data_IF_208306869866
#
_entry.id   IF_208306869866
#
_cell.length_a   1.000
_cell.length_b   1.000
_cell.length_c   1.000
_cell.angle_alpha   90.00
_cell.angle_beta   90.00
_cell.angle_gamma   90.00
#
_symmetry.space_group_name_H-M   'P 1'
#
loop_
_entity.id
_entity.type
_entity.pdbx_description
1 polymer ?
#
# COMPACT_ATOMS: atom_id res chain seq x y z
N UNK A 1 17.53 3.42 -10.89
CA UNK A 1 18.29 4.21 -11.39
C UNK A 1 19.98 3.41 -11.74
N UNK A 2 20.35 3.10 -12.56
CA UNK A 2 21.70 3.32 -12.77
C UNK A 2 22.49 4.20 -11.94
N UNK A 3 23.90 3.98 -11.50
CA UNK A 3 24.48 5.05 -10.72
C UNK A 3 24.86 6.50 -12.17
N UNK A 4 24.89 7.54 -11.69
CA UNK A 4 25.68 8.38 -12.81
C UNK A 4 24.46 9.04 -13.70
N UNK A 5 23.20 8.97 -13.80
CA UNK A 5 21.73 9.11 -14.34
C UNK A 5 21.78 10.02 -13.69
N UNK A 6 21.23 11.58 -14.37
CA UNK A 6 20.54 12.84 -13.63
C UNK A 6 18.98 12.77 -13.24
N UNK A 7 18.32 11.43 -13.91
CA UNK A 7 16.97 11.32 -13.85
C UNK A 7 16.91 10.27 -13.00
N UNK A 8 15.24 9.73 -12.45
CA UNK A 8 15.07 9.23 -11.27
C UNK A 8 13.97 8.15 -12.32
N UNK A 9 14.02 6.93 -11.93
CA UNK A 9 12.79 5.85 -12.16
C UNK A 9 11.46 6.16 -11.28
N UNK A 10 10.51 5.61 -12.16
CA UNK A 10 9.42 6.76 -11.31
C UNK A 10 9.23 5.14 -10.20
N UNK A 11 10.04 4.58 -9.88
CA UNK A 11 9.72 3.76 -8.86
C UNK A 11 11.62 2.99 -8.07
N UNK A 12 11.29 2.95 -6.61
CA UNK A 12 12.90 2.21 -5.96
C UNK A 12 12.69 1.32 -5.52
N UNK A 13 13.28 0.13 -4.63
CA UNK A 13 13.51 -0.69 -3.85
C UNK A 13 13.46 -0.73 -2.50
N UNK A 14 12.41 -0.84 -1.51
CA UNK A 14 13.11 -0.80 -0.54
C UNK A 14 13.18 -2.16 0.12
N UNK A 15 14.56 -2.42 0.88
CA UNK A 15 14.51 -3.91 1.50
C UNK A 15 13.51 -4.30 2.45
N UNK A 16 13.51 -5.95 2.29
CA UNK A 16 12.97 -7.36 3.02
C UNK A 16 13.77 -7.64 3.94
N UNK A 17 13.17 -8.01 5.22
CA UNK A 17 14.14 -8.69 6.15
C UNK A 17 14.36 -9.90 5.02
N UNK A 18 15.58 -10.60 5.61
CA UNK A 18 16.28 -11.77 4.99
C UNK A 18 15.64 -12.73 5.63
N UNK A 19 14.60 -12.86 6.20
CA UNK A 19 14.52 -14.16 7.60
C UNK A 19 12.84 -14.31 7.48
N UNK A 20 12.22 -15.90 7.04
CA UNK A 20 11.12 -16.19 6.95
C UNK A 20 10.20 -15.50 8.08
N UNK A 21 8.36 -14.95 8.07
CA UNK A 21 7.89 -14.89 8.45
C UNK A 21 7.62 -15.26 9.63
N UNK A 22 7.19 -14.65 10.46
CA UNK A 22 7.07 -14.84 12.08
C UNK A 22 5.63 -15.85 12.12
N UNK A 23 5.07 -17.23 11.91
CA UNK A 23 3.95 -18.04 12.20
C UNK A 23 3.50 -17.59 13.36
N UNK A 24 1.73 -17.41 13.71
CA UNK A 24 1.37 -17.57 14.91
C UNK A 24 -0.17 -18.18 14.34
N UNK A 25 -1.14 -18.32 15.60
CA UNK A 25 -2.10 -19.00 15.18
C UNK A 25 -3.11 -17.48 15.23
N UNK A 26 -3.95 -18.17 14.38
CA UNK A 26 -4.52 -16.32 14.29
C UNK A 26 -6.04 -16.78 15.03
N UNK A 27 -6.21 -15.64 15.58
CA UNK A 27 -7.57 -15.02 16.67
C UNK A 27 -8.86 -15.61 16.11
N UNK A 28 -9.53 -16.42 15.98
CA UNK A 28 -10.61 -16.77 14.92
C UNK A 28 -11.92 -16.26 15.21
N UNK A 29 -13.10 -15.64 14.25
CA UNK A 29 -13.83 -15.01 14.56
C UNK A 29 -14.95 -15.35 15.36
N UNK A 30 -14.84 -17.27 16.15
CA UNK A 30 -15.85 -17.99 16.76
C UNK A 30 -15.15 -17.72 18.02
N UNK A 31 -14.33 -16.58 18.57
CA UNK A 31 -13.88 -16.71 19.85
C UNK A 31 -13.72 -14.94 19.96
N UNK A 32 -14.46 -14.57 21.26
CA UNK A 32 -14.22 -13.18 21.69
C UNK A 32 -12.90 -12.54 22.59
N UNK A 33 -11.83 -12.72 21.62
CA UNK A 33 -10.33 -12.47 22.60
C UNK A 33 -9.53 -11.24 22.11
N UNK A 34 -9.65 -10.22 21.45
CA UNK A 34 -8.86 -9.57 20.90
C UNK A 34 -9.87 -7.96 21.01
N UNK A 35 -9.28 -7.55 20.49
CA UNK A 35 -8.82 -5.51 20.35
C UNK A 35 -10.80 -5.88 19.14
N UNK A 36 -11.80 -5.12 19.41
CA UNK A 36 -12.46 -5.05 18.35
C UNK A 36 -13.12 -2.92 18.03
N UNK A 37 -13.38 -3.11 16.91
CA UNK A 37 -14.00 -1.70 17.05
C UNK A 37 -13.90 -1.34 15.41
N UNK A 38 -13.71 0.28 15.21
CA UNK A 38 -13.53 0.73 13.72
C UNK A 38 -12.90 2.08 13.67
N UNK A 39 -12.53 2.55 12.53
CA UNK A 39 -11.77 3.58 12.26
C UNK A 39 -12.80 4.26 11.00
N UNK A 40 -13.09 5.79 11.24
CA UNK A 40 -13.16 6.33 10.59
C UNK A 40 -11.72 6.82 9.15
N UNK A 41 -12.48 6.85 8.34
CA UNK A 41 -10.96 7.28 7.79
C UNK A 41 -11.37 9.02 6.71
N UNK A 42 -10.41 9.87 6.45
CA UNK A 42 -10.89 10.59 5.25
C UNK A 42 -9.28 10.30 4.68
N UNK A 43 -9.85 10.42 3.69
CA UNK A 43 -8.86 10.39 2.25
C UNK A 43 -9.11 11.20 1.42
N UNK A 44 -7.18 11.95 1.13
CA UNK A 44 -7.40 13.13 -0.07
C UNK A 44 -6.44 12.98 -0.24
N UNK A 45 -7.05 12.95 -2.42
CA UNK A 45 -6.31 12.93 -3.13
C UNK A 45 -5.05 14.80 -3.25
N UNK A 46 -3.75 14.12 -3.23
CA UNK A 46 -2.76 15.46 -3.14
C UNK A 46 -2.26 15.61 -4.25
N UNK A 47 -2.54 14.59 -5.59
CA UNK A 47 -2.57 14.75 -7.06
C UNK A 47 -3.56 13.64 -7.70
N UNK A 48 -3.45 14.06 -8.42
CA UNK A 48 -4.89 13.48 -9.66
C UNK A 48 -4.95 11.74 -9.40
N UNK A 49 -6.18 11.60 -9.31
CA UNK A 49 -6.46 10.08 -8.83
C UNK A 49 -7.39 9.68 -9.81
N UNK A 50 -6.87 8.36 -10.19
CA UNK A 50 -7.77 7.04 -10.79
C UNK A 50 -7.66 5.95 -10.44
N UNK A 51 -9.12 5.69 -10.30
CA UNK A 51 -8.91 4.04 -9.69
C UNK A 51 -9.66 3.30 -11.05
N UNK A 52 -9.45 2.09 -11.93
CA UNK A 52 -10.13 1.98 -13.19
C UNK A 52 -10.51 0.72 -12.53
N UNK A 53 -11.83 0.42 -12.95
CA UNK A 53 -12.17 -1.32 -12.95
C UNK A 53 -12.20 -1.98 -13.72
N UNK A 54 -12.32 -3.39 -13.49
CA UNK A 54 -11.68 -4.90 -14.58
C UNK A 54 -12.02 -4.65 -15.67
N UNK A 55 -11.28 -4.33 -16.51
CA UNK A 55 -11.78 -4.05 -18.06
C UNK A 55 -11.58 -5.11 -18.94
N UNK A 56 -12.74 -5.47 -19.44
CA UNK A 56 -12.66 -6.61 -20.93
C UNK A 56 -11.45 -6.83 -21.05
N UNK A 57 -10.92 -8.35 -21.64
CA UNK A 57 -9.20 -7.89 -22.42
C UNK A 57 -10.06 -8.05 -23.64
N UNK A 58 -9.21 -7.46 -24.61
CA UNK A 58 -9.63 -6.92 -25.79
C UNK A 58 -10.37 -5.77 -26.11
N UNK A 59 -11.10 -4.65 -25.58
CA UNK A 59 -11.55 -3.35 -25.66
C UNK A 59 -10.26 -2.62 -26.03
N UNK A 60 -10.84 -2.00 -27.59
CA UNK A 60 -10.06 -0.88 -28.22
C UNK A 60 -9.85 0.03 -26.98
N UNK A 61 -9.06 0.96 -27.79
CA UNK A 61 -8.67 2.26 -27.09
C UNK A 61 -10.01 3.27 -26.81
N UNK A 62 -10.56 2.99 -25.31
CA UNK A 62 -11.30 3.65 -24.57
C UNK A 62 -10.50 4.35 -23.46
N UNK A 63 -10.95 5.84 -23.56
CA UNK A 63 -10.89 6.88 -22.74
C UNK A 63 -11.30 6.24 -20.98
N UNK A 64 -10.16 6.33 -20.48
CA UNK A 64 -10.18 5.67 -18.97
C UNK A 64 -10.60 6.47 -18.05
N UNK A 65 -11.81 6.35 -17.73
CA UNK A 65 -12.86 6.80 -16.54
C UNK A 65 -12.75 6.77 -14.92
N UNK A 66 -12.35 7.90 -13.99
CA UNK A 66 -12.42 6.76 -12.89
C UNK A 66 -13.88 6.04 -12.22
N UNK A 67 -13.76 5.25 -11.40
CA UNK A 67 -14.54 3.76 -11.11
C UNK A 67 -15.62 4.68 -10.34
N UNK A 68 -17.19 4.13 -10.65
CA UNK A 68 -18.27 4.50 -10.31
C UNK A 68 -19.08 3.70 -9.89
N UNK A 69 -19.77 3.66 -8.64
CA UNK A 69 -20.79 2.53 -8.00
C UNK A 69 -21.87 2.25 -9.02
N UNK A 70 -21.99 1.61 -9.54
CA UNK A 70 -23.54 0.79 -10.21
C UNK A 70 -24.34 0.91 -9.68
N UNK A 71 -24.40 1.20 -8.15
CA UNK A 71 -26.16 1.74 -7.22
C UNK A 71 -26.11 3.16 -7.29
N UNK A 72 -25.20 3.67 -7.13
CA UNK A 72 -25.15 5.20 -7.00
C UNK A 72 -25.09 6.14 -7.99
N UNK A 73 -24.15 5.51 -8.82
CA UNK A 73 -23.51 6.26 -10.21
C UNK A 73 -22.35 7.58 -10.05
N UNK A 74 -22.04 7.64 -8.72
CA UNK A 74 -20.90 8.25 -7.55
C UNK A 74 -19.95 7.82 -8.01
N UNK A 75 -18.75 8.40 -7.84
CA UNK A 75 -17.63 7.87 -7.95
C UNK A 75 -17.26 7.23 -6.42
N UNK A 76 -15.90 5.82 -6.95
CA UNK A 76 -16.10 4.99 -5.49
C UNK A 76 -14.48 4.38 -5.74
N UNK A 77 -13.73 4.66 -4.54
CA UNK A 77 -12.68 4.09 -4.37
C UNK A 77 -12.69 2.50 -3.80
N UNK A 78 -12.87 1.01 -4.63
CA UNK A 78 -13.33 -0.14 -4.24
C UNK A 78 -12.42 -0.65 -1.99
N UNK A 79 -13.11 -1.15 -1.78
CA UNK A 79 -12.13 -1.07 -0.28
C UNK A 79 -11.56 -2.45 -0.86
N UNK A 80 -11.35 -2.96 -1.29
CA UNK A 80 -10.68 -3.96 -2.22
C UNK A 80 -9.37 -3.16 -2.71
N UNK A 81 -9.23 -1.97 -3.07
CA UNK A 81 -7.85 -1.54 -3.34
C UNK A 81 -8.08 -0.66 -2.25
N UNK A 82 -8.24 -0.50 -1.28
CA UNK A 82 -7.73 0.36 0.08
C UNK A 82 -6.98 -0.94 0.46
N UNK A 83 -7.67 -1.52 1.19
CA UNK A 83 -7.63 -2.74 1.62
C UNK A 83 -6.11 -3.50 0.98
N UNK A 84 -5.53 -3.54 -0.15
CA UNK A 84 -4.60 -4.19 -0.69
C UNK A 84 -3.51 -2.67 -0.51
N UNK A 85 -3.59 -1.98 -1.15
CA UNK A 85 -2.79 -0.78 -0.14
C UNK A 85 -2.18 -1.13 0.78
N UNK A 86 -3.15 -0.96 1.48
CA UNK A 86 -2.70 -0.80 3.50
C UNK A 86 -1.91 -2.41 3.44
N UNK A 87 -2.86 -3.54 2.78
CA UNK A 87 -1.82 -4.67 3.16
C UNK A 87 -0.36 -4.99 2.71
N UNK A 88 -0.30 -4.20 1.06
CA UNK A 88 1.28 -3.89 0.72
C UNK A 88 2.52 -3.67 1.88
N UNK A 89 2.01 -2.63 2.01
CA UNK A 89 2.53 -2.17 3.39
C UNK A 89 2.98 -2.44 4.67
N UNK A 90 1.61 -2.97 4.82
CA UNK A 90 1.69 -3.86 6.19
C UNK A 90 2.58 -5.17 5.91
N UNK A 91 2.28 -5.92 4.92
CA UNK A 91 3.64 -7.12 4.22
C UNK A 91 4.80 -6.72 4.49
N UNK A 92 5.31 -5.61 4.01
CA UNK A 92 6.89 -5.11 4.12
C UNK A 92 7.20 -4.72 5.98
N UNK A 93 6.42 -4.12 6.55
CA UNK A 93 6.76 -3.81 7.88
C UNK A 93 6.50 -4.87 8.99
N UNK A 94 5.73 -5.66 8.58
CA UNK A 94 5.43 -6.99 9.64
C UNK A 94 6.20 -8.01 9.16
N UNK A 95 7.05 -8.32 8.10
CA UNK A 95 7.64 -9.21 7.62
C UNK A 95 7.03 -10.35 7.27
N UNK A 96 6.08 -10.37 6.30
CA UNK A 96 4.98 -11.13 5.81
C UNK A 96 5.14 -11.44 3.95
N UNK A 97 4.38 -12.62 4.00
CA UNK A 97 4.36 -13.29 2.73
C UNK A 97 3.83 -12.35 1.73
N UNK A 98 3.59 -12.36 0.56
CA UNK A 98 3.10 -11.53 -0.35
C UNK A 98 1.64 -12.40 -0.68
N UNK A 99 0.22 -11.89 -1.17
CA UNK A 99 -0.50 -13.08 -1.12
C UNK A 99 -0.91 -13.42 -2.63
N UNK A 100 0.12 -13.18 -3.12
CA UNK A 100 0.13 -13.79 -4.74
C UNK A 100 0.69 -15.45 -5.39
N UNK A 101 -0.01 -15.91 -5.62
CA UNK A 101 0.93 -17.34 -6.37
C UNK A 101 2.33 -17.71 -6.22
N UNK A 102 3.25 -18.97 -6.35
CA UNK A 102 4.12 -19.00 -7.14
C UNK A 102 4.66 -18.72 -8.03
N UNK A 103 3.78 -18.90 -9.00
CA UNK A 103 3.29 -19.24 -10.73
C UNK A 103 4.04 -17.91 -10.77
N UNK A 104 3.51 -17.05 -10.88
CA UNK A 104 3.60 -15.55 -11.66
C UNK A 104 4.76 -14.21 -10.36
N UNK A 105 5.19 -14.31 -9.30
CA UNK A 105 5.26 -13.78 -8.69
C UNK A 105 7.06 -13.78 -8.27
N UNK A 106 7.79 -12.28 -8.87
CA UNK A 106 9.07 -12.37 -8.71
C UNK A 106 9.30 -11.94 -7.17
N UNK A 107 9.09 -12.67 -6.05
CA UNK A 107 9.29 -12.62 -4.40
C UNK A 107 10.69 -13.17 -4.34
N UNK A 108 11.56 -13.01 -3.71
CA UNK A 108 12.48 -13.97 -3.03
C UNK A 108 11.65 -15.05 -1.94
N UNK A 109 12.69 -15.74 -1.77
CA UNK A 109 12.25 -16.95 -1.00
C UNK A 109 11.62 -17.41 -0.14
N UNK A 110 11.54 -16.40 1.00
CA UNK A 110 11.24 -16.36 2.49
C UNK A 110 9.38 -15.75 2.74
N UNK A 111 8.86 -15.04 1.48
CA UNK A 111 8.27 -13.93 1.42
C UNK A 111 7.04 -15.04 0.48
N UNK A 112 7.04 -15.91 -0.29
CA UNK A 112 6.27 -16.69 -1.30
C UNK A 112 5.20 -17.17 -0.26
N UNK A 113 3.75 -16.99 -0.75
CA UNK A 113 2.96 -17.33 -0.65
C UNK A 113 2.35 -18.97 0.32
N UNK A 114 3.20 -19.79 0.22
CA UNK A 114 3.58 -20.94 0.76
C UNK A 114 4.10 -20.50 2.04
N UNK A 115 5.08 -19.60 2.38
CA UNK A 115 5.57 -19.48 3.47
C UNK A 115 4.52 -18.58 4.43
N UNK A 116 3.70 -18.45 4.35
CA UNK A 116 2.60 -17.72 5.18
C UNK A 116 2.05 -18.16 5.90
N UNK A 117 1.73 -19.57 5.86
CA UNK A 117 0.57 -20.41 6.44
C UNK A 117 1.35 -21.77 6.78
N UNK A 118 1.27 -22.70 8.15
CA UNK A 118 1.70 -23.85 8.42
C UNK A 118 1.59 -24.68 6.89
N UNK A 119 2.32 -25.89 6.52
CA UNK A 119 1.74 -26.68 5.34
C UNK A 119 0.99 -27.50 5.64
N UNK A 120 0.01 -27.63 4.63
CA UNK A 120 -1.22 -28.61 5.22
C UNK A 120 -1.16 -30.11 5.45
N UNK A 121 -2.10 -30.09 6.39
CA UNK A 121 -2.12 -31.37 7.22
C UNK A 121 -2.34 -32.31 5.83
N UNK A 122 -2.70 -32.58 4.65
CA UNK A 122 -3.10 -33.47 3.96
C UNK A 122 -2.52 -32.55 2.58
N UNK A 123 -1.43 -33.20 1.93
CA UNK A 123 -0.93 -33.51 0.40
C UNK A 123 -2.43 -33.87 -0.47
N UNK A 124 -2.42 -33.23 -1.36
CA UNK A 124 -3.44 -33.56 -1.93
C UNK A 124 -3.36 -34.81 -3.03
N UNK A 125 -4.16 -35.69 -2.51
CA UNK A 125 -4.36 -37.38 -3.09
C UNK A 125 -4.61 -36.68 -4.45
N UNK A 126 -3.91 -37.28 -5.75
CA UNK A 126 -4.27 -37.00 -7.06
C UNK A 126 -5.51 -37.46 -7.23
N UNK A 127 -6.85 -36.35 -8.27
CA UNK A 127 -8.18 -36.51 -8.08
C UNK A 127 -9.07 -36.54 -6.51
N UNK A 128 -8.61 -36.51 -5.32
CA UNK A 128 -9.44 -35.85 -4.26
C UNK A 128 -9.76 -34.63 -4.69
N UNK A 129 -11.32 -34.50 -3.80
CA UNK A 129 -11.77 -32.97 -3.65
C UNK A 129 -10.72 -32.62 -2.54
N UNK A 130 -10.39 -31.30 -2.74
CA UNK A 130 -9.47 -30.75 -2.04
C UNK A 130 -10.54 -30.17 -0.79
N UNK A 131 -10.03 -30.76 0.39
CA UNK A 131 -10.58 -30.16 1.72
C UNK A 131 -10.06 -28.68 1.79
N UNK A 132 -11.34 -28.00 2.06
CA UNK A 132 -10.70 -27.14 3.00
C UNK A 132 -10.75 -26.78 3.83
N UNK A 133 -9.84 -26.44 4.75
CA UNK A 133 -9.19 -26.52 6.30
C UNK A 133 -8.76 -24.82 6.55
N UNK A 134 -8.57 -24.66 7.95
CA UNK A 134 -8.26 -23.67 8.60
C UNK A 134 -7.14 -23.83 8.72
N UNK A 135 -5.86 -22.83 8.07
CA UNK A 135 -4.45 -22.72 8.87
C UNK A 135 -4.13 -23.05 10.37
N UNK A 136 -2.97 -23.37 10.94
CA UNK A 136 -3.11 -23.27 12.73
C UNK A 136 -2.58 -22.72 12.81
N UNK A 137 -1.44 -21.96 12.07
CA UNK A 137 -0.48 -20.82 11.84
C UNK A 137 -0.70 -20.08 10.88
N UNK A 138 -0.81 -18.48 10.50
CA UNK A 138 -0.27 -17.53 9.92
C UNK A 138 0.90 -16.95 10.34
N UNK A 139 1.48 -15.79 8.85
CA UNK A 139 2.19 -14.90 8.87
C UNK A 139 1.30 -13.63 9.48
N UNK A 140 1.78 -12.44 10.20
CA UNK A 140 1.16 -10.96 10.50
C UNK A 140 0.22 -10.84 9.68
N UNK A 141 0.52 -10.64 7.78
CA UNK A 141 -0.44 -10.05 7.08
C UNK A 141 -2.00 -10.80 6.77
N UNK A 142 -1.31 -12.09 6.86
CA UNK A 142 -2.23 -13.44 6.49
C UNK A 142 -3.57 -13.49 7.80
N UNK A 143 -3.00 -13.10 8.82
CA UNK A 143 -4.13 -13.22 9.85
C UNK A 143 -4.86 -12.20 9.88
N UNK A 144 -4.04 -10.50 9.37
CA UNK A 144 -4.92 -9.52 9.70
C UNK A 144 -5.66 -9.55 8.39
N UNK A 145 -5.51 -9.72 7.04
CA UNK A 145 -6.04 -9.27 6.14
C UNK A 145 -6.80 -10.20 5.46
N UNK A 146 -6.01 -11.69 5.41
CA UNK A 146 -6.91 -13.11 5.19
C UNK A 146 -5.63 -13.67 4.70
N UNK A 147 -5.89 -15.01 4.06
CA UNK A 147 -5.33 -16.39 3.69
C UNK A 147 -6.31 -16.81 2.54
N UNK A 148 -5.40 -17.19 1.33
CA UNK A 148 -6.25 -18.53 0.27
C UNK A 148 -4.94 -18.73 0.01
N UNK A 149 -4.71 -20.21 0.00
CA UNK A 149 -3.72 -21.31 -0.49
C UNK A 149 -3.73 -22.41 -0.24
N UNK A 150 -3.30 -23.36 -1.13
CA UNK A 150 -3.96 -24.77 -1.23
C UNK A 150 -4.51 -25.23 -0.32
N UNK A 151 -6.00 -24.52 -0.54
CA UNK A 151 -7.51 -25.11 0.03
C UNK A 151 -7.56 -24.64 1.37
N UNK A 152 -6.59 -24.19 1.79
CA UNK A 152 -6.89 -23.57 3.47
C UNK A 152 -7.40 -22.00 3.32
N UNK A 153 -7.97 -21.71 4.15
CA UNK A 153 -9.22 -19.97 3.88
C UNK A 153 -8.94 -19.54 5.46
N UNK A 154 -8.70 -18.48 5.52
CA UNK A 154 -9.13 -17.62 6.38
C UNK A 154 -9.67 -16.14 6.15
N UNK A 155 -10.44 -16.10 6.64
CA UNK A 155 -10.96 -14.37 6.06
C UNK A 155 -10.73 -12.90 6.26
N UNK A 156 -9.94 -13.24 7.33
CA UNK A 156 -8.90 -11.56 7.73
C UNK A 156 -9.82 -11.16 8.77
N UNK A 157 -9.17 -10.18 9.97
CA UNK A 157 -9.50 -9.41 10.84
C UNK A 157 -10.34 -8.35 10.78
N UNK A 158 -9.76 -7.86 9.38
CA UNK A 158 -10.27 -6.58 9.13
C UNK A 158 -10.87 -6.36 7.80
N UNK A 159 -11.97 -5.65 7.50
CA UNK A 159 -12.44 -4.86 6.55
C UNK A 159 -12.22 -3.91 6.18
N UNK A 160 -12.73 -3.51 4.51
CA UNK A 160 -12.66 -2.02 4.42
C UNK A 160 -13.89 -1.70 4.04
N UNK A 161 -14.76 -0.76 3.99
CA UNK A 161 -15.83 -0.29 3.21
C UNK A 161 -15.36 0.50 2.03
N UNK A 162 -16.30 0.54 1.03
CA UNK A 162 -15.83 1.30 0.20
C UNK A 162 -15.60 2.84 0.26
N UNK A 163 -14.62 3.21 -0.56
CA UNK A 163 -14.74 5.15 -0.25
C UNK A 163 -16.00 5.70 -1.20
N UNK A 164 -16.30 6.44 -0.01
CA UNK A 164 -17.51 7.21 -0.86
C UNK A 164 -17.40 8.96 -0.67
N UNK A 165 -17.18 9.79 -1.47
CA UNK A 165 -16.94 11.31 -2.08
C UNK A 165 -17.51 11.87 -0.85
N UNK A 166 -16.51 13.06 -0.68
CA UNK A 166 -17.01 14.00 0.75
C UNK A 166 -17.30 15.16 -0.73
N UNK A 167 -18.44 15.26 -0.80
CA UNK A 167 -18.52 16.22 -2.01
C UNK A 167 -18.57 16.40 -3.25
N UNK A 168 -18.65 17.51 -4.18
CA UNK A 168 -18.43 17.00 -5.34
C UNK A 168 -16.87 16.71 -6.02
N UNK A 169 -17.00 16.15 -7.13
CA UNK A 169 -15.62 15.95 -7.60
C UNK A 169 -16.19 16.25 -9.14
N UNK A 170 -14.60 16.59 -9.35
CA UNK A 170 -13.95 16.65 -10.55
C UNK A 170 -12.93 16.13 -11.44
N UNK A 171 -13.43 15.41 -13.23
CA UNK A 171 -12.51 14.91 -13.24
C UNK A 171 -11.46 15.97 -14.18
N UNK A 172 -10.51 15.44 -14.53
CA UNK A 172 -9.65 16.86 -15.24
C UNK A 172 -8.96 15.76 -16.57
N UNK A 173 -8.17 16.64 -17.74
CA UNK A 173 -7.88 15.73 -18.35
C UNK A 173 -8.47 16.01 -19.98
N UNK A 174 -8.21 15.73 -20.96
CA UNK A 174 -7.35 14.39 -21.12
C UNK A 174 -6.06 14.52 -20.99
N UNK A 175 -5.58 13.04 -20.08
CA UNK A 175 -4.01 13.08 -20.56
C UNK A 175 -3.50 11.74 -21.07
N UNK A 176 -2.74 11.91 -22.35
CA UNK A 176 -2.13 10.72 -22.77
C UNK A 176 -1.36 10.05 -22.28
N UNK A 177 -1.48 9.10 -21.55
CA UNK A 177 -0.49 8.27 -20.65
C UNK A 177 -0.03 6.86 -21.12
N UNK A 178 1.52 7.02 -20.70
CA UNK A 178 2.28 5.35 -21.45
C UNK A 178 1.75 4.01 -20.63
N UNK A 179 1.24 3.39 -21.60
CA UNK A 179 0.30 1.89 -20.57
C UNK A 179 1.72 1.11 -21.06
N UNK A 180 1.58 0.29 -19.19
CA UNK A 180 2.24 -0.54 -19.87
C UNK A 180 3.80 -0.62 -18.15
N UNK A 181 3.96 -1.57 -17.65
CA UNK A 181 4.99 -1.14 -16.75
C UNK A 181 6.60 -2.44 -16.76
N UNK A 182 7.78 -2.03 -16.55
CA UNK A 182 8.75 -3.03 -16.89
C UNK A 182 8.72 -4.35 -16.17
N UNK A 183 8.54 -5.40 -16.67
CA UNK A 183 8.44 -6.68 -16.83
C UNK A 183 9.09 -7.16 -15.66
N UNK A 184 8.87 -7.59 -14.52
CA UNK A 184 9.78 -8.46 -13.53
C UNK A 184 10.72 -9.36 -14.54
N UNK A 185 12.25 -8.86 -14.35
CA UNK A 185 13.19 -9.65 -15.28
C UNK A 185 13.79 -8.58 -16.01
N UNK A 186 13.22 -7.20 -15.86
CA UNK A 186 13.60 -6.08 -16.95
C UNK A 186 15.22 -5.53 -16.14
N UNK A 187 15.85 -5.03 -16.89
CA UNK A 187 17.59 -4.25 -16.55
C UNK A 187 17.16 -3.92 -14.83
N UNK A 188 16.47 -3.54 -14.23
CA UNK A 188 16.08 -2.40 -13.00
C UNK A 188 15.41 -2.86 -11.84
N UNK A 189 15.31 -4.20 -12.46
CA UNK A 189 14.91 -5.09 -10.63
C UNK A 189 15.91 -6.10 -10.12
N UNK A 190 16.08 -5.88 -9.09
CA UNK A 190 17.37 -6.74 -8.22
C UNK A 190 17.19 -8.28 -8.42
N UNK A 191 18.44 -9.05 -8.66
CA UNK A 191 18.34 -10.25 -8.98
C UNK A 191 17.91 -11.23 -7.82
N UNK A 192 18.45 -10.73 -6.69
CA UNK A 192 17.84 -11.47 -5.31
C UNK A 192 16.53 -11.13 -4.71
N UNK A 193 16.19 -10.35 -5.28
CA UNK A 193 14.60 -9.87 -5.00
C UNK A 193 14.02 -9.54 -3.73
N UNK A 194 14.92 -9.34 -2.81
CA UNK A 194 15.30 -8.87 -1.46
C UNK A 194 14.23 -7.32 -0.72
N UNK A 195 13.90 -6.77 -2.00
CA UNK A 195 13.26 -5.83 -1.86
C UNK A 195 11.63 -5.91 -2.83
N UNK A 196 10.87 -4.55 -2.13
CA UNK A 196 9.73 -4.05 -2.39
C UNK A 196 9.68 -2.97 -3.08
N UNK A 197 8.87 -2.88 -4.44
CA UNK A 197 9.19 -1.69 -5.44
C UNK A 197 7.40 -1.24 -4.34
N UNK A 198 8.32 0.28 -4.74
CA UNK A 198 7.76 1.55 -4.07
C UNK A 198 7.70 2.69 -5.13
N UNK A 199 6.33 3.57 -5.24
CA UNK A 199 6.56 4.68 -6.32
C UNK A 199 7.17 6.08 -5.46
N UNK A 200 7.99 6.88 -6.39
CA UNK A 200 7.85 8.18 -5.39
C UNK A 200 6.62 8.93 -5.76
N UNK A 201 6.36 9.65 -4.27
CA UNK A 201 5.60 11.22 -5.07
C UNK A 201 6.17 12.11 -5.66
N UNK A 202 4.99 12.73 -6.67
CA UNK A 202 5.21 14.19 -7.16
C UNK A 202 4.29 15.12 -7.05
N UNK A 203 4.77 15.89 -6.06
CA UNK A 203 4.41 16.68 -5.59
C UNK A 203 4.08 18.63 -6.19
N UNK A 204 4.74 17.96 -7.49
CA UNK A 204 4.89 19.26 -8.64
C UNK A 204 3.54 18.69 -9.66
N UNK A 205 3.00 17.57 -10.04
CA UNK A 205 1.99 16.51 -10.65
C UNK A 205 0.61 17.20 -10.14
N UNK A 206 0.19 18.13 -9.27
CA UNK A 206 -0.95 18.47 -8.80
C UNK A 206 -2.18 18.49 -9.74
N UNK A 207 -2.26 19.17 -10.76
CA UNK A 207 -3.03 19.44 -11.67
C UNK A 207 -2.83 18.92 -13.09
N UNK A 208 -1.93 17.97 -13.41
CA UNK A 208 -1.60 17.40 -14.89
C UNK A 208 -0.49 15.93 -14.11
N UNK A 209 -0.83 15.26 -15.53
CA UNK A 209 0.07 13.79 -15.77
C UNK A 209 0.63 14.00 -16.58
N UNK A 210 1.95 13.58 -16.08
CA UNK A 210 3.17 13.62 -17.18
C UNK A 210 3.10 12.39 -18.59
N UNK A 211 2.79 13.35 -19.53
CA UNK A 211 2.12 12.72 -20.99
C UNK A 211 3.66 11.74 -21.27
N UNK A 212 3.04 10.68 -22.32
CA UNK A 212 3.48 9.85 -23.05
C UNK A 212 4.57 10.79 -24.19
N UNK A 213 5.96 10.09 -23.85
CA UNK A 213 6.76 10.98 -24.76
C UNK A 213 6.44 10.60 -26.47
N UNK A 214 6.79 11.48 -27.69
CA UNK A 214 6.92 11.27 -28.93
C UNK A 214 7.44 9.91 -29.16
N UNK A 215 6.50 9.08 -30.20
CA UNK A 215 6.68 7.97 -30.74
C UNK A 215 6.32 6.66 -29.57
N UNK A 216 5.96 7.09 -28.73
CA UNK A 216 5.31 5.91 -28.01
C UNK A 216 3.85 5.53 -28.85
N UNK A 217 3.57 4.78 -28.68
CA UNK A 217 2.52 4.37 -29.21
C UNK A 217 1.31 3.44 -28.32
N UNK A 218 1.82 2.54 -27.74
CA UNK A 218 1.13 2.04 -26.03
C UNK A 218 0.94 3.25 -25.64
N UNK A 219 -0.06 4.01 -25.61
CA UNK A 219 -0.51 4.90 -24.45
C UNK A 219 -2.14 4.48 -24.74
N UNK A 220 -2.92 5.09 -23.71
CA UNK A 220 -3.67 5.38 -23.54
C UNK A 220 -4.32 6.73 -22.39
N UNK A 221 -5.52 7.05 -22.96
CA UNK A 221 -6.00 8.53 -22.72
C UNK A 221 -6.59 8.59 -21.20
N UNK A 222 -6.79 9.31 -20.37
CA UNK A 222 -7.28 9.05 -19.12
C UNK A 222 -7.34 10.35 -18.73
N UNK A 223 -8.88 10.27 -17.78
CA UNK A 223 -9.66 11.37 -16.91
C UNK A 223 -9.59 11.01 -15.40
N UNK A 224 -8.51 11.45 -15.11
CA UNK A 224 -8.47 11.41 -13.20
C UNK A 224 -9.27 12.26 -12.99
N UNK A 225 -9.62 12.30 -11.10
CA UNK A 225 -10.16 13.23 -10.37
C UNK A 225 -9.35 14.28 -10.02
N UNK A 226 -9.52 16.06 -9.66
CA UNK A 226 -8.53 15.99 -9.90
C UNK A 226 -8.10 16.28 -8.03
N UNK A 227 -6.58 17.31 -8.08
CA UNK A 227 -6.16 16.86 -6.54
C UNK A 227 -7.08 17.79 -6.00
N UNK A 228 -7.18 17.40 -4.48
CA UNK A 228 -8.22 17.93 -3.89
C UNK A 228 -9.45 17.28 -3.39
N UNK A 229 -9.40 16.16 -4.20
CA UNK A 229 -10.80 15.17 -4.20
C UNK A 229 -10.51 14.35 -2.88
N UNK A 230 -11.83 14.58 -1.89
CA UNK A 230 -11.72 13.50 -0.95
C UNK A 230 -12.52 12.98 -0.51
N UNK A 231 -12.49 11.77 0.13
CA UNK A 231 -13.22 10.36 0.16
C UNK A 231 -13.40 10.29 1.63
N UNK A 232 -14.60 9.35 2.39
CA UNK A 232 -14.34 8.93 3.48
C UNK A 232 -14.49 7.65 3.38
N UNK A 233 -14.30 6.77 3.87
CA UNK A 233 -14.24 4.86 4.45
C UNK A 233 -14.19 4.60 5.83
N UNK A 234 -14.53 3.61 6.17
CA UNK A 234 -13.82 2.69 7.36
C UNK A 234 -13.58 1.23 7.72
N UNK A 235 -12.93 1.44 8.51
CA UNK A 235 -11.88 0.29 8.65
C UNK A 235 -12.74 -0.35 9.90
N UNK A 236 -13.10 -1.54 9.43
CA UNK A 236 -13.85 -2.66 10.61
C UNK A 236 -12.68 -3.38 10.91
N UNK A 237 -12.55 -4.24 12.55
CA UNK A 237 -11.56 -4.68 12.90
C UNK A 237 -12.39 -5.67 14.06
N UNK A 238 -11.63 -6.85 14.03
CA UNK A 238 -12.36 -7.97 15.29
C UNK A 238 -11.04 -8.98 15.49
N UNK A 239 -10.80 -8.80 16.79
CA UNK A 239 -10.08 -9.71 17.15
C UNK A 239 -8.74 -9.44 17.24
N UNK A 240 -7.58 -8.41 16.91
CA UNK A 240 -6.99 -7.67 16.99
C UNK A 240 -6.13 -7.71 18.13
N UNK A 241 -4.91 -8.48 17.65
CA UNK A 241 -3.70 -7.97 19.02
C UNK A 241 -3.55 -6.54 19.07
N UNK A 242 -2.97 -6.13 20.04
CA UNK A 242 -2.19 -4.64 20.50
C UNK A 242 -1.39 -4.17 19.18
N UNK A 243 -0.37 -5.43 18.91
CA UNK A 243 0.60 -4.88 18.20
C UNK A 243 -0.13 -5.44 16.61
N UNK A 244 -1.11 -5.83 16.49
CA UNK A 244 -1.50 -5.61 14.93
C UNK A 244 -2.20 -4.35 14.65
N UNK A 245 -3.11 -4.42 15.39
CA UNK A 245 -3.60 -2.69 15.55
C UNK A 245 -2.97 -1.70 15.73
N UNK A 246 -1.86 -1.93 16.43
CA UNK A 246 -0.60 -0.22 16.47
C UNK A 246 -0.05 -0.46 14.96
N UNK A 247 0.25 -1.69 13.95
CA UNK A 247 0.89 -1.47 13.25
C UNK A 247 -0.07 -1.52 12.01
N UNK A 248 -1.91 -1.78 11.91
CA UNK A 248 -2.56 -1.61 11.04
C UNK A 248 -2.59 0.30 11.18
N UNK A 249 -3.00 1.06 12.40
CA UNK A 249 -2.72 2.72 12.61
C UNK A 249 -1.87 2.80 11.95
N UNK A 250 -0.90 2.56 12.15
CA UNK A 250 0.33 3.23 11.30
C UNK A 250 0.38 2.91 10.05
N UNK A 251 0.22 1.76 9.35
CA UNK A 251 -0.35 1.73 7.83
C UNK A 251 -1.27 2.86 7.50
N UNK A 252 -2.02 2.91 8.13
CA UNK A 252 -3.35 3.85 7.62
C UNK A 252 -2.91 5.31 7.54
N UNK A 253 -2.62 5.99 8.74
CA UNK A 253 -2.45 7.71 8.96
C UNK A 253 -0.67 7.57 9.24
N UNK A 254 0.13 6.94 9.11
CA UNK A 254 1.61 7.08 8.15
C UNK A 254 2.20 8.16 9.31
N UNK A 255 3.04 8.68 8.89
CA UNK A 255 4.08 10.18 9.75
C UNK A 255 3.86 11.41 9.58
N UNK A 256 3.22 12.22 9.88
CA UNK A 256 2.90 13.39 9.87
C UNK A 256 3.53 14.01 9.11
N UNK A 257 5.21 13.74 9.73
CA UNK A 257 6.19 15.12 9.08
C UNK A 257 7.62 13.84 9.18
N UNK A 258 8.29 13.59 7.78
CA UNK A 258 9.54 12.91 8.26
C UNK A 258 10.65 14.16 7.62
N UNK A 259 11.76 13.91 8.19
CA UNK A 259 13.28 14.18 7.62
C UNK A 259 13.81 13.12 6.68
N UNK A 260 14.43 13.75 5.60
CA UNK A 260 15.02 12.86 4.48
C UNK A 260 16.28 13.27 4.52
N UNK A 261 17.56 12.79 4.75
CA UNK A 261 18.20 12.95 4.15
C UNK A 261 19.13 12.26 2.83
N UNK A 262 19.02 12.74 1.74
CA UNK A 262 19.68 12.00 0.21
C UNK A 262 21.28 12.22 0.34
N UNK A 263 22.31 10.78 0.16
CA UNK A 263 23.64 11.39 -0.27
C UNK A 263 23.29 11.64 -1.63
N UNK A 264 24.54 12.50 -2.18
CA UNK A 264 24.98 12.66 -3.07
C UNK A 264 25.11 11.35 -4.51
N UNK A 265 25.30 10.09 -3.73
CA UNK A 265 25.72 9.24 -4.44
C UNK A 265 23.89 8.44 -4.90
N UNK A 266 23.04 9.02 -3.97
CA UNK A 266 21.42 8.38 -4.17
C UNK A 266 21.11 9.59 -5.30
N UNK A 267 21.69 11.11 -4.74
CA UNK A 267 21.00 12.25 -5.79
C UNK A 267 21.41 11.86 -7.43
N UNK A 268 22.62 11.71 -7.51
CA UNK A 268 23.45 11.37 -8.79
C UNK A 268 24.21 12.23 -8.86
N UNK A 269 24.79 12.67 -10.32
CA UNK A 269 25.92 13.03 -10.62
C UNK A 269 25.22 14.65 -10.32
N UNK A 270 24.41 15.42 -10.41
CA UNK A 270 24.39 16.78 -10.12
C UNK A 270 24.46 17.77 -8.70
N UNK A 271 24.89 16.61 -7.58
CA UNK A 271 25.14 16.84 -6.30
C UNK A 271 25.96 16.40 -5.70
N UNK A 272 26.86 17.74 -5.00
CA UNK A 272 28.48 17.04 -4.37
C UNK A 272 28.09 17.06 -2.91
N UNK A 273 27.24 17.25 -2.30
CA UNK A 273 26.41 17.16 -0.75
C UNK A 273 25.04 16.66 -0.66
N UNK A 274 25.20 15.87 0.47
CA UNK A 274 23.26 15.90 0.83
C UNK A 274 22.72 16.50 0.71
N UNK A 275 21.29 16.12 0.82
CA UNK A 275 20.52 17.13 0.69
C UNK A 275 19.12 16.77 1.55
N UNK A 276 18.88 17.29 2.90
CA UNK A 276 17.93 17.40 3.96
C UNK A 276 16.96 18.00 3.03
N UNK A 277 15.54 17.30 3.20
CA UNK A 277 14.09 17.88 3.38
C UNK A 277 13.36 17.00 3.97
N UNK A 278 12.09 17.70 4.15
CA UNK A 278 10.64 17.29 5.06
C UNK A 278 9.56 17.52 4.48
N UNK A 279 8.57 16.73 4.98
CA UNK A 279 7.35 16.50 4.58
C UNK A 279 6.31 15.16 5.14
N UNK A 280 5.28 14.96 5.07
CA UNK A 280 4.44 13.97 5.26
C UNK A 280 4.83 12.68 4.37
N UNK A 281 4.56 11.73 5.37
CA UNK A 281 4.69 10.38 4.48
C UNK A 281 3.42 10.10 3.84
N UNK A 282 2.72 9.80 2.73
CA UNK A 282 1.80 9.46 1.73
C UNK A 282 2.08 8.04 1.57
N UNK A 283 0.50 7.82 0.83
CA UNK A 283 0.54 6.30 0.23
C UNK A 283 0.40 6.62 -1.43
N UNK A 284 0.30 5.62 -2.27
CA UNK A 284 0.43 5.88 -3.57
C UNK A 284 -0.88 4.61 -4.04
N UNK A 285 -1.71 5.34 -4.55
CA UNK A 285 -3.02 4.38 -4.90
C UNK A 285 -3.40 4.85 -6.08
N UNK A 286 -4.22 3.67 -6.78
CA UNK A 286 -4.41 3.72 -8.16
C UNK A 286 -3.70 3.61 -8.73
N UNK A 287 -4.04 4.14 -10.71
CA UNK A 287 -3.25 3.84 -12.51
C UNK A 287 -2.55 5.13 -11.90
N UNK A 288 -2.13 5.36 -12.83
CA UNK A 288 -1.16 6.20 -13.35
C UNK A 288 0.12 6.81 -12.53
N UNK A 289 0.37 5.86 -11.60
CA UNK A 289 1.11 5.96 -10.47
C UNK A 289 2.47 6.79 -10.67
N UNK A 290 3.23 6.50 -12.08
CA UNK A 290 4.72 6.65 -12.76
C UNK A 290 4.79 8.07 -13.23
N UNK A 291 3.36 8.69 -13.89
CA UNK A 291 3.10 9.91 -14.56
C UNK A 291 3.27 10.79 -13.47
N UNK A 292 3.08 10.42 -11.74
CA UNK A 292 2.66 11.39 -10.94
C UNK A 292 1.05 11.02 -10.39
N UNK A 293 0.31 10.68 -10.98
CA UNK A 293 -0.97 9.98 -10.15
C UNK A 293 -0.70 9.20 -8.57
N UNK A 294 -2.13 9.61 -7.88
CA UNK A 294 -2.35 8.56 -7.05
C UNK A 294 -1.33 9.36 -5.39
N UNK A 295 -0.74 9.78 -5.40
CA UNK A 295 -0.55 10.30 -3.73
C UNK A 295 -1.64 10.47 -3.08
N UNK A 296 -1.78 9.92 -1.84
CA UNK A 296 -2.93 10.42 -0.80
C UNK A 296 -2.89 10.17 0.41
N UNK A 297 -3.12 11.74 0.88
CA UNK A 297 -2.69 11.68 2.39
C UNK A 297 -3.81 11.09 3.12
N UNK A 298 -4.38 9.95 4.48
CA UNK A 298 -5.03 9.46 5.00
C UNK A 298 -5.19 9.88 6.44
N UNK A 299 -6.05 10.68 6.95
CA UNK A 299 -6.23 10.80 8.48
C UNK A 299 -7.29 10.10 9.08
N UNK A 300 -7.36 10.00 10.35
CA UNK A 300 -8.83 9.33 11.31
C UNK A 300 -9.48 10.55 12.03
N UNK A 301 -10.49 10.17 11.81
CA UNK A 301 -12.14 11.09 12.67
C UNK A 301 -11.97 10.60 13.59
N UNK A 302 -12.47 9.43 13.74
CA UNK A 302 -12.74 8.62 15.09
C UNK A 302 -12.07 7.48 15.10
N UNK A 303 -11.64 6.61 15.84
CA UNK A 303 -11.44 5.31 16.53
C UNK A 303 -12.82 5.33 17.90
N UNK A 304 -13.07 3.82 17.44
CA UNK A 304 -14.10 3.06 18.25
C UNK A 304 -13.18 1.95 18.47
N UNK A 305 -12.64 1.85 19.82
CA UNK A 305 -12.82 0.61 20.28
C UNK A 305 -13.31 -0.50 21.51
N UNK A 306 -13.78 -1.58 21.77
CA UNK A 306 -14.79 -2.20 22.34
C UNK A 306 -13.71 -3.08 22.98
N UNK A 307 -14.04 -2.44 24.56
CA UNK A 307 -13.08 -2.83 25.34
C UNK A 307 -13.79 -4.06 26.36
N UNK A 308 -14.94 -4.56 26.28
CA UNK A 308 -15.61 -5.83 26.69
C UNK A 308 -16.48 -6.01 25.98
N UNK A 309 -16.11 -6.69 24.49
CA UNK A 309 -17.46 -6.93 23.41
C UNK A 309 -18.41 -7.94 24.28
N UNK A 310 -18.06 -9.08 25.30
CA UNK A 310 -19.00 -9.96 25.74
C UNK A 310 -20.42 -9.35 26.06
N UNK A 311 -20.21 -8.00 26.80
CA UNK A 311 -21.05 -7.28 27.26
C UNK A 311 -22.69 -7.30 26.49
N UNK A 312 -22.46 -7.23 25.18
CA UNK A 312 -23.15 -7.31 24.29
C UNK A 312 -24.45 -8.27 24.11
N UNK A 313 -23.62 -9.50 24.42
CA UNK A 313 -24.47 -10.67 24.67
C UNK A 313 -24.74 -10.93 26.37
N UNK A 314 -24.26 -10.07 27.20
CA UNK A 314 -24.94 -10.09 28.67
C UNK A 314 -26.28 -9.94 29.29
N UNK A 315 -26.66 -8.95 28.36
CA UNK A 315 -28.07 -8.09 28.54
C UNK A 315 -27.89 -7.25 29.18
N UNK A 316 -26.82 -6.81 29.69
CA UNK A 316 -26.66 -5.38 30.86
C UNK A 316 -27.15 -4.24 30.14
N UNK A 317 -27.56 -3.35 31.23
CA UNK A 317 -28.23 -2.37 30.50
C UNK A 317 -27.52 -1.13 29.97
N UNK A 318 -27.94 -0.10 29.43
CA UNK A 318 -27.53 0.86 28.41
C UNK A 318 -25.98 1.48 28.98
N UNK A 319 -26.02 2.15 30.49
CA UNK A 319 -24.61 2.28 31.41
C UNK A 319 -23.84 1.28 31.22
N UNK A 320 -23.79 0.23 31.27
CA UNK A 320 -22.58 -1.11 31.27
C UNK A 320 -22.30 -0.89 29.68
N UNK A 321 -22.90 -0.39 28.66
CA UNK A 321 -22.84 0.00 27.55
C UNK A 321 -21.29 1.00 27.16
N UNK A 322 -21.98 1.85 28.14
CA UNK A 322 -20.73 2.86 27.85
C UNK A 322 -19.70 2.86 28.59
N UNK A 323 -19.08 1.91 29.08
CA UNK A 323 -18.40 1.94 30.06
C UNK A 323 -17.33 0.70 29.63
N UNK A 324 -18.28 -0.08 28.01
CA UNK A 324 -17.82 -1.15 27.37
C UNK A 324 -16.68 -0.84 25.74
N UNK A 325 -17.11 0.74 25.85
CA UNK A 325 -16.71 1.18 24.92
C UNK A 325 -15.56 2.52 24.54
N UNK A 326 -14.63 2.75 23.89
CA UNK A 326 -13.71 3.78 23.88
C UNK A 326 -13.59 4.46 22.36
N UNK A 327 -14.61 6.05 22.69
CA UNK A 327 -14.15 6.34 21.06
C UNK A 327 -13.23 7.31 21.36
N UNK A 328 -12.39 7.48 20.94
CA UNK A 328 -10.93 8.30 20.12
C UNK A 328 -11.56 9.14 19.33
N UNK A 329 -11.06 11.16 19.86
CA UNK A 329 -11.51 12.08 18.58
C UNK A 329 -10.48 12.83 18.99
N UNK A 330 -10.29 14.21 18.17
CA UNK A 330 -9.73 15.49 18.19
C UNK A 330 -8.00 14.79 19.04
N UNK A 331 -7.99 15.84 20.14
CA UNK A 331 -6.48 15.56 20.25
C UNK A 331 -5.74 14.15 21.09
N UNK A 332 -7.06 13.63 21.98
CA UNK A 332 -7.23 12.23 22.54
C UNK A 332 -6.81 11.11 21.41
N UNK A 333 -7.28 11.47 20.61
CA UNK A 333 -7.35 10.44 19.37
C UNK A 333 -5.96 10.83 18.60
N UNK A 334 -4.87 11.83 18.11
CA UNK A 334 -3.99 12.04 17.85
C UNK A 334 -2.96 11.61 19.12
N UNK A 335 -2.85 11.90 20.18
CA UNK A 335 -2.33 11.45 21.34
C UNK A 335 -2.21 9.58 21.35
N UNK A 336 -3.08 9.31 21.10
CA UNK A 336 -3.23 7.64 20.86
C UNK A 336 -2.82 6.81 19.57
N UNK A 337 -2.61 7.78 18.35
CA UNK A 337 -2.20 7.54 17.24
C UNK A 337 -0.50 7.31 17.37
N UNK A 338 0.13 8.76 17.89
CA UNK A 338 1.58 8.87 18.10
C UNK A 338 1.70 7.71 19.17
N UNK A 339 0.87 7.55 20.35
CA UNK A 339 1.83 6.18 20.68
C UNK A 339 1.77 5.12 20.54
N UNK A 340 1.03 4.58 19.29
CA UNK A 340 1.05 3.42 18.27
C UNK A 340 1.96 3.72 17.41
N UNK A 341 2.10 4.62 16.66
CA UNK A 341 3.00 4.90 15.51
C UNK A 341 4.58 5.08 16.72
N UNK A 342 4.64 5.20 17.66
CA UNK A 342 5.91 5.43 18.51
C UNK A 342 6.36 3.37 18.63
N UNK A 343 5.05 2.91 18.96
CA UNK A 343 5.17 1.32 19.15
C UNK A 343 5.31 0.60 18.09
N UNK A 344 4.86 0.53 17.24
CA UNK A 344 4.72 0.23 15.39
C UNK A 344 6.48 0.43 14.93
N UNK A 345 7.14 1.57 15.29
CA UNK A 345 8.19 1.98 15.02
C UNK A 345 9.01 1.47 15.22
N UNK A 346 9.13 0.93 16.42
CA UNK A 346 10.68 0.41 17.53
C UNK A 346 10.56 -1.21 17.05
N UNK A 347 10.17 -1.77 16.47
CA UNK A 347 9.80 -3.07 15.55
C UNK A 347 10.40 -3.09 14.29
N UNK A 348 10.62 -1.62 13.79
CA UNK A 348 11.01 -1.51 12.46
C UNK A 348 12.05 -1.28 11.91
N UNK A 349 13.40 -2.47 11.44
CA UNK A 349 14.43 -2.27 11.00
C UNK A 349 14.31 -0.78 11.02
N UNK A 350 15.93 -0.16 11.34
CA UNK A 350 16.31 1.15 10.23
C UNK A 350 16.77 1.46 9.07
N UNK A 351 16.93 0.29 8.47
CA UNK A 351 17.30 -0.21 6.89
C UNK A 351 16.12 -0.18 6.38
N UNK A 352 15.20 -0.35 6.69
CA UNK A 352 14.06 -0.83 5.88
C UNK A 352 13.14 0.61 6.03
N UNK A 353 13.46 1.40 7.64
CA UNK A 353 12.19 2.81 7.52
C UNK A 353 12.88 3.70 6.99
N UNK A 354 14.28 3.98 6.96
CA UNK A 354 14.68 5.03 6.17
C UNK A 354 14.61 4.70 4.56
N UNK A 355 14.92 3.84 3.84
CA UNK A 355 14.42 3.86 2.45
C UNK A 355 12.85 4.05 1.94
N UNK A 356 11.89 3.40 2.97
CA UNK A 356 10.29 3.42 3.14
C UNK A 356 9.95 5.34 3.37
N UNK A 357 11.09 5.94 4.18
CA UNK A 357 10.30 7.54 3.91
C UNK A 357 11.19 7.98 3.09
N UNK A 358 11.93 7.56 2.88
CA UNK A 358 12.59 8.14 1.43
C UNK A 358 11.84 8.42 -0.16
N UNK A 359 10.97 7.30 -0.06
CA UNK A 359 10.12 6.86 -0.95
C UNK A 359 8.66 7.12 -1.05
N UNK A 360 8.35 7.29 0.37
CA UNK A 360 7.19 7.80 0.99
C UNK A 360 6.85 8.95 1.06
N UNK A 361 7.70 10.10 1.37
CA UNK A 361 8.01 11.72 1.61
C UNK A 361 7.06 12.06 0.21
N UNK A 362 6.11 12.86 0.78
CA UNK A 362 5.82 13.95 0.03
C UNK A 362 6.08 15.23 0.52
N UNK A 363 6.83 15.64 -0.50
CA UNK A 363 7.73 17.29 -0.04
C UNK A 363 7.12 17.96 -1.83
N UNK A 364 7.33 19.27 -1.72
CA UNK A 364 7.55 19.87 -2.57
C UNK A 364 9.15 20.32 -3.13
N UNK A 365 9.71 20.35 -1.73
CA UNK A 365 11.66 20.34 -1.74
C UNK A 365 12.37 19.27 -1.94
N UNK A 366 11.33 18.17 -2.57
CA UNK A 366 12.36 17.07 -2.89
C UNK A 366 13.17 17.12 -4.17
N UNK A 367 14.37 17.35 -3.83
CA UNK A 367 15.88 17.38 -5.13
C UNK A 367 14.96 16.53 -6.25
N UNK A 368 14.22 15.57 -6.04
CA UNK A 368 14.23 14.23 -7.47
C UNK A 368 13.37 14.73 -8.38
N UNK A 369 13.43 16.24 -9.07
CA UNK A 369 12.81 16.52 -9.89
C UNK A 369 12.25 16.12 -11.08
N UNK A 370 13.62 15.23 -11.73
CA UNK A 370 12.96 14.74 -13.16
C UNK A 370 12.54 12.87 -13.08
N UNK A 371 11.59 12.43 -12.10
CA UNK A 371 10.76 11.80 -12.41
C UNK A 371 10.30 10.84 -13.51
N UNK A 372 10.76 9.87 -14.29
CA UNK A 372 10.77 9.29 -15.58
C UNK A 372 11.27 7.92 -15.41
N UNK A 373 10.51 7.03 -16.60
CA UNK A 373 11.23 6.24 -17.16
C UNK A 373 11.98 6.64 -18.15
N UNK A 374 13.16 5.77 -18.52
CA UNK A 374 14.16 5.48 -19.47
C UNK A 374 13.29 6.09 -20.83
N UNK A 375 14.05 5.90 -21.85
CA UNK A 375 13.28 6.21 -23.47
C UNK A 375 13.89 5.09 -23.76
N UNK A 376 13.19 4.81 -25.08
CA UNK A 376 13.37 3.30 -25.67
C UNK A 376 14.98 3.79 -25.75
N UNK A 377 15.36 4.44 -26.69
CA UNK A 377 17.04 4.41 -26.73
C UNK A 377 18.07 4.22 -25.58
N UNK A 378 17.76 4.87 -24.75
CA UNK A 378 18.54 4.59 -23.20
C UNK A 378 18.03 3.32 -22.69
N UNK A 379 16.70 2.98 -23.04
CA UNK A 379 16.77 1.05 -22.66
C UNK A 379 17.69 0.07 -23.57
N UNK A 380 17.04 0.14 -24.63
CA UNK A 380 18.15 -0.24 -25.70
C UNK A 380 19.53 -0.37 -25.32
N UNK A 381 19.91 0.68 -24.85
CA UNK A 381 21.60 0.94 -24.57
C UNK A 381 22.19 0.20 -23.47
N UNK A 382 21.35 0.29 -22.47
CA UNK A 382 21.20 -0.50 -21.54
C UNK A 382 20.68 -2.08 -21.34
N UNK A 383 19.87 -2.51 -22.32
CA UNK A 383 19.58 -3.86 -22.33
C UNK A 383 20.94 -5.06 -22.19
N UNK A 384 20.83 -5.95 -21.63
CA UNK A 384 22.08 -7.21 -21.44
C UNK A 384 23.26 -6.69 -20.53
N UNK A 385 22.84 -5.53 -19.74
CA UNK A 385 23.72 -4.99 -18.92
C UNK A 385 23.53 -5.15 -17.64
N UNK A 386 24.05 -5.90 -16.55
CA UNK A 386 23.97 -5.69 -15.19
C UNK A 386 24.22 -4.07 -14.96
N UNK A 387 23.60 -3.67 -14.15
CA UNK A 387 23.35 -2.24 -13.68
C UNK A 387 23.28 -1.65 -12.11
N UNK A 388 23.82 -1.55 -11.66
CA UNK A 388 24.15 -0.89 -10.25
C UNK A 388 22.34 0.23 -9.79
N UNK A 389 21.84 -0.06 -8.93
CA UNK A 389 21.33 1.24 -8.55
C UNK A 389 21.71 2.07 -7.95
N UNK A 390 21.36 3.59 -7.99
CA UNK A 390 21.11 4.56 -6.61
C UNK A 390 20.54 3.89 -5.55
N UNK A 391 21.09 4.09 -4.52
CA UNK A 391 20.72 3.97 -3.01
C UNK A 391 19.10 4.61 -3.41
N UNK A 392 18.48 4.21 -1.85
CA UNK A 392 17.19 4.51 -1.93
C UNK A 392 17.93 6.02 -0.52
N UNK A 393 18.71 5.67 0.28
CA UNK A 393 19.06 7.19 0.68
C UNK A 393 19.89 7.73 0.55
#
# INVERSE_FOLDING_TARGET
MPVGKPYWNPYRWVPVKNEPPELASPRYHHRFEGIRGFAWCTLEALTPLIIIGAMKSGSAATDLHPLRSRRTGNYVIPGTSLKGMIRSLYELLANAAVPFPERNVEVDYNHVLSRASDPSPGGAKPGGKREVSAPKKLDPAARVFGFLHAGMVFRGLVRFSDAHPLGNLKEIGPFKVVVGQPRPGASFYPPDRNFRKFYHHHPWAKDCLREAPPGITQTRTVFPLAAGSQFRFRVDFENLLREELELLLYCLVLEPEVTVTLSPEALGPNFNRPVTFSGPMCHKLGGCKPQGAGSVWITLEELRVELDPSIRYRGQGRLSQETAVKIYQNGELEQFLGECRRSALQRIPANILGPLRAMMVFSPDDPRKDIRYPSWQEFRSLSGKSLSLKPPV
#
